data_IF_233043894558
#
_entry.id   IF_233043894558
#
_cell.length_a   1.000
_cell.length_b   1.000
_cell.length_c   1.000
_cell.angle_alpha   90.00
_cell.angle_beta   90.00
_cell.angle_gamma   90.00
#
_symmetry.space_group_name_H-M   'P 1'
#
loop_
_entity.id
_entity.type
_entity.pdbx_description
1 polymer ?
#
# COMPACT_ATOMS: atom_id res chain seq x y z
N UNK A 1 0.25 -14.60 4.56
CA UNK A 1 0.39 -14.92 6.01
C UNK A 1 1.70 -15.80 7.28
N UNK A 2 2.63 -16.54 6.47
CA UNK A 2 3.57 -17.16 7.11
C UNK A 2 4.90 -15.48 7.32
N UNK A 3 5.00 -14.72 6.59
CA UNK A 3 5.66 -13.65 7.06
C UNK A 3 5.42 -12.63 8.46
N UNK A 4 4.14 -12.61 8.38
CA UNK A 4 3.45 -12.10 9.42
C UNK A 4 4.14 -12.84 10.59
N UNK A 5 3.80 -13.99 10.45
CA UNK A 5 3.74 -15.02 12.37
C UNK A 5 5.86 -15.10 12.31
N UNK A 6 6.35 -14.65 11.48
CA UNK A 6 7.68 -14.23 11.95
C UNK A 6 7.85 -12.41 12.23
N UNK A 7 7.43 -12.27 11.97
CA UNK A 7 7.32 -10.34 11.76
C UNK A 7 7.71 -10.41 13.67
N UNK A 8 9.12 -9.24 13.98
CA UNK A 8 9.55 -9.12 15.04
C UNK A 8 8.69 -7.49 15.09
N UNK A 9 8.36 -6.65 14.23
CA UNK A 9 7.46 -5.49 14.38
C UNK A 9 7.17 -5.57 13.00
N UNK A 10 5.87 -4.50 12.78
CA UNK A 10 4.59 -4.89 11.73
C UNK A 10 4.27 -3.20 11.82
N UNK A 11 4.56 -2.44 10.79
CA UNK A 11 4.20 -1.06 10.30
C UNK A 11 2.99 -1.12 9.41
N UNK A 12 1.57 -0.85 10.04
CA UNK A 12 0.62 -1.14 9.65
C UNK A 12 -0.58 0.02 8.88
N UNK A 13 -0.68 0.13 7.55
CA UNK A 13 -1.88 1.36 8.03
C UNK A 13 -3.37 1.19 7.76
N UNK A 14 -4.11 2.13 8.08
CA UNK A 14 -5.33 2.34 9.04
C UNK A 14 -6.57 1.27 8.13
N UNK A 15 -6.36 1.23 6.78
CA UNK A 15 -7.00 -0.28 5.80
C UNK A 15 -6.87 -1.05 5.85
N UNK A 16 -5.93 -2.30 7.02
CA UNK A 16 -5.33 -2.95 7.66
C UNK A 16 -6.25 -3.50 8.59
N UNK A 17 -7.19 -5.10 8.12
CA UNK A 17 -8.40 -4.98 9.13
C UNK A 17 -7.33 -5.69 10.44
N UNK A 18 -7.93 -5.60 11.72
CA UNK A 18 -7.45 -5.67 12.86
C UNK A 18 -7.23 -7.50 12.80
N UNK A 19 -8.15 -8.02 12.22
CA UNK A 19 -7.91 -9.47 12.27
C UNK A 19 -6.72 -9.77 11.36
N UNK A 20 -5.79 -9.04 11.08
CA UNK A 20 -4.51 -9.40 10.28
C UNK A 20 -3.28 -9.33 11.33
N UNK A 21 -3.61 -8.50 12.19
CA UNK A 21 -2.41 -8.14 13.32
C UNK A 21 -2.53 -9.31 14.27
N UNK A 22 -3.49 -10.48 14.15
CA UNK A 22 -3.95 -12.09 15.29
C UNK A 22 -2.57 -12.83 14.20
N UNK A 23 -2.40 -12.82 13.53
CA UNK A 23 -1.30 -13.14 12.71
C UNK A 23 -0.33 -13.34 13.38
N UNK A 24 0.06 -12.21 14.60
CA UNK A 24 2.03 -11.86 14.60
C UNK A 24 1.80 -11.24 16.17
N UNK A 25 0.86 -12.04 16.79
CA UNK A 25 0.86 -11.41 18.40
C UNK A 25 1.89 -11.19 18.91
N UNK A 26 2.90 -11.79 18.56
CA UNK A 26 4.39 -11.42 18.81
C UNK A 26 5.28 -10.27 18.87
N UNK A 27 4.37 -9.45 17.75
CA UNK A 27 5.24 -8.81 17.29
C UNK A 27 4.76 -7.13 17.64
N UNK A 28 5.68 -6.40 17.76
CA UNK A 28 5.43 -5.12 17.76
C UNK A 28 4.57 -4.29 16.84
N UNK A 29 3.49 -3.71 17.07
CA UNK A 29 2.49 -3.57 16.43
C UNK A 29 2.25 -1.94 16.24
N UNK A 30 2.42 -0.78 15.17
CA UNK A 30 2.94 0.18 14.78
C UNK A 30 1.58 0.68 13.60
N UNK A 31 1.21 1.36 14.13
CA UNK A 31 -0.13 2.18 13.57
C UNK A 31 0.32 3.25 12.42
N UNK A 32 0.94 3.22 11.55
CA UNK A 32 1.00 4.70 10.73
C UNK A 32 -0.06 5.14 9.88
N UNK A 33 -1.03 4.71 9.36
CA UNK A 33 -2.26 5.06 8.24
C UNK A 33 -3.03 6.16 9.32
N UNK A 34 -3.56 6.76 8.44
CA UNK A 34 -4.45 8.43 9.11
C UNK A 34 -5.38 7.32 9.44
N UNK A 35 -6.59 7.68 10.71
CA UNK A 35 -7.93 7.22 11.62
C UNK A 35 -8.10 8.97 10.91
N UNK A 36 -9.48 9.16 10.68
CA UNK A 36 -9.71 10.56 10.57
C UNK A 36 -10.09 11.03 11.80
N UNK A 37 -9.31 12.34 12.25
CA UNK A 37 -9.14 12.98 13.24
C UNK A 37 -7.82 12.88 14.07
N UNK A 38 -6.86 11.74 13.73
CA UNK A 38 -5.47 11.29 14.49
C UNK A 38 -4.60 11.66 13.87
N UNK A 39 -3.62 11.92 14.82
CA UNK A 39 -1.89 12.12 14.02
C UNK A 39 -1.57 11.43 13.03
N UNK A 40 -1.41 11.88 11.30
CA UNK A 40 -0.98 10.83 10.67
C UNK A 40 0.62 10.99 10.66
N UNK A 41 0.92 9.89 10.39
CA UNK A 41 2.25 9.87 9.85
C UNK A 41 2.58 10.32 8.81
N UNK A 42 3.65 11.73 8.18
CA UNK A 42 3.99 11.38 6.97
C UNK A 42 4.93 10.78 6.08
N UNK A 43 4.76 10.57 4.83
CA UNK A 43 5.98 9.58 3.89
C UNK A 43 7.03 9.43 4.81
N UNK A 44 7.81 10.74 5.30
CA UNK A 44 9.11 10.37 5.40
C UNK A 44 9.39 10.04 7.17
N UNK A 45 8.34 9.65 7.62
CA UNK A 45 8.27 9.74 9.10
C UNK A 45 8.25 8.08 8.94
N UNK A 46 7.54 7.39 8.29
CA UNK A 46 7.50 6.22 7.87
C UNK A 46 8.74 5.58 7.56
N UNK A 47 9.15 6.24 6.53
CA UNK A 47 10.52 5.33 5.93
C UNK A 47 11.62 5.67 6.72
N UNK A 48 11.69 6.63 7.57
CA UNK A 48 12.78 6.79 8.53
C UNK A 48 12.55 5.74 9.62
N UNK A 49 11.27 5.47 10.19
CA UNK A 49 10.97 4.12 11.15
C UNK A 49 11.22 3.00 10.61
N UNK A 50 10.85 2.94 9.01
CA UNK A 50 11.24 1.37 8.85
C UNK A 50 12.71 1.50 8.83
N UNK A 51 13.66 2.66 8.26
CA UNK A 51 15.12 1.88 8.47
C UNK A 51 15.57 2.12 9.96
N UNK A 52 15.24 2.46 10.68
CA UNK A 52 15.65 2.45 11.79
C UNK A 52 14.95 1.12 12.48
N UNK A 53 14.52 0.25 12.56
CA UNK A 53 13.09 -0.89 12.77
C UNK A 53 14.80 -2.10 12.22
N UNK A 54 15.11 -1.96 10.77
CA UNK A 54 15.81 -2.73 10.23
C UNK A 54 17.15 -2.86 10.72
N UNK A 55 17.75 -1.71 11.49
CA UNK A 55 18.76 -1.38 11.89
C UNK A 55 18.55 -2.75 13.58
N UNK A 56 17.43 -2.75 14.01
CA UNK A 56 17.08 -3.30 15.25
C UNK A 56 16.50 -4.64 15.22
N UNK A 57 15.84 -4.60 14.61
CA UNK A 57 14.63 -5.98 14.77
C UNK A 57 15.44 -6.89 13.31
N UNK A 58 15.48 -8.31 13.28
CA UNK A 58 15.86 -9.08 12.17
C UNK A 58 14.76 -9.10 11.42
N UNK A 59 13.11 -9.51 11.52
CA UNK A 59 12.28 -9.18 10.47
C UNK A 59 10.99 -8.11 10.89
N UNK A 60 11.43 -6.99 9.53
CA UNK A 60 10.56 -6.34 9.75
C UNK A 60 9.81 -5.99 8.42
N UNK A 61 7.88 -6.16 9.02
CA UNK A 61 7.26 -5.91 7.89
C UNK A 61 6.09 -4.57 8.00
N UNK A 62 6.21 -4.28 6.53
CA UNK A 62 5.15 -2.90 6.25
C UNK A 62 3.95 -4.14 5.67
N UNK A 63 3.09 -3.92 6.27
CA UNK A 63 1.25 -4.27 6.52
C UNK A 63 0.94 -3.19 5.42
N UNK A 64 0.56 -3.32 4.11
CA UNK A 64 -0.61 -2.65 3.34
C UNK A 64 -1.75 -3.11 3.23
N UNK A 65 -3.06 -2.32 3.07
CA UNK A 65 -4.38 -2.67 2.83
C UNK A 65 -4.80 -3.36 1.46
N UNK A 66 -4.83 -3.84 0.88
CA UNK A 66 -5.12 -4.56 -0.30
C UNK A 66 -3.78 -5.09 -0.64
N UNK A 67 -3.47 -4.66 -2.01
CA UNK A 67 -2.81 -4.94 -2.89
C UNK A 67 -1.21 -3.38 -2.72
N UNK A 68 -0.31 -3.52 -1.97
CA UNK A 68 0.86 -2.52 -1.43
C UNK A 68 1.06 -1.87 -2.79
N UNK A 69 0.76 -2.30 -4.22
CA UNK A 69 1.51 -1.74 -5.80
C UNK A 69 0.69 -0.98 -5.88
N UNK A 70 -0.65 -1.43 -5.81
CA UNK A 70 -1.77 -0.61 -6.25
C UNK A 70 -2.03 0.75 -5.53
N UNK A 71 -2.21 2.00 -5.76
CA UNK A 71 -2.47 2.99 -5.04
C UNK A 71 -1.28 3.34 -3.95
N UNK A 72 -0.91 2.38 -2.83
CA UNK A 72 -0.24 2.22 -1.76
C UNK A 72 0.78 3.41 -1.61
N UNK A 73 1.48 3.92 -2.94
CA UNK A 73 2.59 5.02 -2.40
C UNK A 73 4.15 3.85 -2.03
N UNK A 74 3.71 2.51 -2.00
CA UNK A 74 4.86 1.56 -2.25
C UNK A 74 6.40 2.04 -2.68
N UNK A 75 6.34 3.32 -4.15
CA UNK A 75 7.08 3.64 -4.51
C UNK A 75 8.59 4.35 -3.74
N UNK A 76 7.98 4.91 -2.78
CA UNK A 76 8.04 5.96 -1.78
C UNK A 76 9.18 5.36 -0.79
N UNK A 77 8.45 3.85 -0.44
CA UNK A 77 9.32 3.38 0.92
C UNK A 77 10.20 2.56 -0.14
N UNK A 78 10.16 2.02 -1.32
CA UNK A 78 10.78 1.13 -2.06
C UNK A 78 12.35 1.95 -2.27
N UNK A 79 12.02 2.73 -2.65
CA UNK A 79 13.33 4.14 -3.16
C UNK A 79 14.20 4.14 -1.93
N UNK A 80 13.58 4.66 -0.62
CA UNK A 80 14.30 4.63 0.22
C UNK A 80 15.09 3.53 1.22
N UNK A 81 14.84 2.26 1.01
CA UNK A 81 15.12 1.22 0.93
C UNK A 81 16.43 0.95 0.39
N UNK A 82 16.12 1.00 -0.89
CA UNK A 82 17.33 0.63 -1.61
C UNK A 82 18.36 1.55 -1.95
N UNK A 83 18.03 2.71 -1.47
CA UNK A 83 19.09 3.75 -1.16
C UNK A 83 20.22 3.18 -0.11
N UNK A 84 19.69 3.01 0.90
CA UNK A 84 20.16 2.36 2.40
C UNK A 84 20.48 1.38 2.49
N UNK A 85 20.56 0.24 1.07
CA UNK A 85 21.33 -0.24 0.98
C UNK A 85 20.67 -2.17 1.37
N UNK A 86 19.24 -1.88 2.00
CA UNK A 86 18.53 -2.72 2.55
C UNK A 86 17.56 -3.82 1.80
N UNK A 87 17.81 -5.11 2.24
CA UNK A 87 17.05 -5.61 0.91
C UNK A 87 16.14 -6.25 1.53
N UNK A 88 15.00 -6.55 0.97
CA UNK A 88 13.35 -6.27 1.02
C UNK A 88 12.90 -7.71 -0.07
N UNK A 89 11.57 -8.13 -0.06
CA UNK A 89 10.79 -8.77 -0.90
C UNK A 89 9.56 -7.85 -0.67
N UNK A 90 8.61 -8.07 -2.10
CA UNK A 90 7.08 -7.58 -1.51
C UNK A 90 6.48 -9.05 -2.13
N UNK A 91 5.57 -8.92 -1.46
CA UNK A 91 4.60 -10.09 -1.04
C UNK A 91 3.34 -9.31 -1.58
N UNK A 92 2.47 -9.72 -2.90
CA UNK A 92 1.40 -9.41 -3.78
C UNK A 92 0.36 -9.66 -3.08
N UNK A 93 -0.65 -8.68 -2.57
CA UNK A 93 -1.72 -8.53 -2.16
C UNK A 93 -3.06 -9.14 -2.95
N UNK A 94 -4.70 -8.66 -2.85
CA UNK A 94 -5.55 -8.82 -3.63
C UNK A 94 -6.26 -7.09 -3.47
N UNK A 95 -6.10 -6.45 -4.57
CA UNK A 95 -6.18 -5.11 -4.59
C UNK A 95 -8.13 -4.93 -4.40
N UNK A 96 -8.98 -3.75 -4.14
CA UNK A 96 -10.24 -3.84 -3.86
C UNK A 96 -10.70 -4.21 -4.94
N UNK A 97 -10.14 -3.87 -6.30
CA UNK A 97 -11.01 -4.36 -7.43
C UNK A 97 -11.24 -5.39 -7.65
N UNK A 98 -10.42 -6.57 -7.49
CA UNK A 98 -10.59 -7.65 -7.36
C UNK A 98 -11.21 -8.17 -6.53
N UNK A 99 -11.39 -8.16 -5.10
CA UNK A 99 -11.66 -8.43 -3.88
C UNK A 99 -13.46 -7.88 -4.31
N UNK A 100 -13.36 -6.27 -4.80
CA UNK A 100 -14.84 -5.97 -5.03
C UNK A 100 -15.86 -6.87 -5.90
N UNK A 101 -15.05 -7.41 -7.13
CA UNK A 101 -15.42 -8.16 -8.36
C UNK A 101 -15.87 -9.49 -7.88
N UNK A 102 -15.00 -10.27 -6.42
CA UNK A 102 -15.50 -11.51 -6.14
C UNK A 102 -16.62 -11.06 -5.27
N UNK A 103 -16.80 -9.94 -4.36
CA UNK A 103 -17.92 -10.30 -3.75
C UNK A 103 -19.38 -10.21 -4.30
N UNK A 104 -18.88 -9.21 -5.39
CA UNK A 104 -20.42 -8.48 -6.27
C UNK A 104 -20.95 -10.23 -7.35
N UNK A 105 -19.71 -10.59 -7.12
CA UNK A 105 -20.06 -12.25 -8.18
C UNK A 105 -20.30 -11.62 -9.33
N UNK A 106 -19.18 -10.30 -10.05
CA UNK A 106 -19.23 -9.88 -10.88
C UNK A 106 -18.11 -10.02 -11.71
N UNK A 107 -17.59 -10.41 -12.82
CA UNK A 107 -16.36 -10.33 -13.20
C UNK A 107 -15.97 -9.16 -13.71
N UNK A 108 -14.87 -8.33 -13.79
CA UNK A 108 -13.91 -7.47 -14.48
C UNK A 108 -13.80 -7.13 -16.01
N UNK A 109 -14.07 -8.74 -16.48
CA UNK A 109 -13.91 -8.77 -17.63
C UNK A 109 -15.33 -9.91 -18.20
N UNK A 110 -15.84 -9.27 -19.59
CA UNK A 110 -16.02 -10.42 -20.07
C UNK A 110 -16.49 -10.40 -21.34
N UNK A 111 -16.45 -11.44 -22.33
CA UNK A 111 -15.76 -11.37 -23.92
C UNK A 111 -16.87 -11.11 -24.47
N UNK A 112 -16.94 -9.96 -25.13
CA UNK A 112 -17.69 -9.24 -26.33
C UNK A 112 -18.00 -7.91 -25.27
N UNK A 113 -18.28 -7.64 -24.11
CA UNK A 113 -18.73 -6.78 -23.15
C UNK A 113 -17.74 -5.89 -22.75
N UNK A 114 -16.35 -6.50 -22.66
CA UNK A 114 -15.43 -5.93 -21.34
C UNK A 114 -13.51 -6.29 -21.66
N UNK A 115 -13.35 -6.13 -22.57
CA UNK A 115 -11.93 -6.36 -23.11
C UNK A 115 -10.85 -5.58 -22.19
N UNK A 116 -11.27 -4.67 -21.28
CA UNK A 116 -10.01 -4.09 -20.53
C UNK A 116 -10.52 -3.80 -19.15
N UNK A 117 -9.47 -3.52 -18.35
CA UNK A 117 -9.88 -3.02 -17.20
C UNK A 117 -8.78 -1.80 -16.79
N UNK A 118 -9.67 -0.67 -16.80
CA UNK A 118 -8.62 0.85 -16.06
C UNK A 118 -8.72 0.53 -14.52
N UNK A 119 -7.34 0.92 -13.69
CA UNK A 119 -7.53 1.49 -12.54
C UNK A 119 -7.21 2.84 -12.16
N UNK A 120 -8.07 3.42 -11.74
CA UNK A 120 -8.07 4.62 -11.59
C UNK A 120 -8.04 5.27 -10.55
N UNK A 121 -7.09 6.58 -10.01
CA UNK A 121 -7.81 7.17 -8.66
C UNK A 121 -7.70 8.78 -9.27
N UNK A 122 -8.67 8.98 -7.94
CA UNK A 122 -9.29 10.71 -7.95
C UNK A 122 -7.47 11.57 -8.41
N UNK A 123 -6.97 12.17 -9.33
CA UNK A 123 -5.94 13.46 -9.07
C UNK A 123 -6.55 14.61 -8.48
N UNK A 124 -5.75 15.18 -7.44
CA UNK A 124 -6.25 15.80 -6.55
C UNK A 124 -5.48 17.13 -7.96
N UNK A 125 -6.44 18.34 -8.75
CA UNK A 125 -5.78 19.31 -9.16
C UNK A 125 -4.78 19.77 -8.47
N UNK A 126 -3.53 19.46 -9.10
CA UNK A 126 -2.12 20.32 -8.87
C UNK A 126 -2.80 22.02 -9.45
N UNK A 127 -3.02 22.70 -8.25
CA UNK A 127 -3.54 24.42 -8.48
C UNK A 127 -2.39 25.02 -8.82
N UNK A 128 -2.26 24.53 -10.01
CA UNK A 128 -1.31 25.50 -11.10
C UNK A 128 -1.72 25.98 -12.49
N UNK A 129 -1.93 27.39 -12.84
CA UNK A 129 -2.28 28.07 -14.01
C UNK A 129 -1.43 27.26 -14.92
N UNK A 130 -1.88 26.43 -15.80
CA UNK A 130 -1.34 25.99 -17.16
C UNK A 130 -2.51 25.85 -18.03
N UNK A 131 -3.10 27.00 -19.36
CA UNK A 131 -4.09 26.61 -20.48
C UNK A 131 -3.58 25.05 -21.00
N UNK A 132 -5.12 24.28 -20.83
CA UNK A 132 -4.82 22.85 -21.55
C UNK A 132 -5.09 23.69 -22.76
N UNK A 133 -4.40 23.19 -23.92
CA UNK A 133 -4.77 23.02 -25.33
C UNK A 133 -4.79 21.48 -25.96
N UNK A 134 -6.32 21.08 -25.76
CA UNK A 134 -6.17 19.82 -26.12
C UNK A 134 -6.29 19.93 -27.49
N UNK A 135 -4.79 18.80 -27.63
CA UNK A 135 -5.12 17.96 -28.79
C UNK A 135 -5.41 16.71 -28.54
N UNK A 136 -7.05 16.46 -29.00
CA UNK A 136 -7.02 14.98 -29.12
C UNK A 136 -6.81 14.55 -30.20
N UNK A 137 -6.16 13.23 -30.55
CA UNK A 137 -6.10 13.00 -31.99
C UNK A 137 -6.06 10.77 -31.64
N UNK A 138 -7.00 10.39 -32.01
CA UNK A 138 -7.24 8.86 -32.42
C UNK A 138 -7.35 7.53 -30.79
#
# INVERSE_FOLDING_TARGET
MQLLQKADIVFYDALVSPEMLTYCPQAIAVAVGKRCGEHSWKQSEINTALLDAVKQYPIVVRLKGGDGMVFGRADEELTTLREAGVAFEIVPGVTSALAASAYLQKPLTKRGQARSVLLATKAQALTSDASIVAHADT
#
